data_IF_800797173569
#
_entry.id   IF_800797173569
#
_cell.length_a   1.000
_cell.length_b   1.000
_cell.length_c   1.000
_cell.angle_alpha   90.00
_cell.angle_beta   90.00
_cell.angle_gamma   90.00
#
_symmetry.space_group_name_H-M   'P 1'
#
loop_
_entity.id
_entity.type
_entity.pdbx_description
1 polymer ?
#
# COMPACT_ATOMS: atom_id res chain seq x y z
N UNK A 1 -26.49 17.84 8.13
CA UNK A 1 -25.11 17.61 7.70
C UNK A 1 -24.84 18.07 6.47
N UNK A 2 -23.63 18.96 6.50
CA UNK A 2 -23.27 19.46 5.52
C UNK A 2 -21.96 17.94 5.07
N UNK A 3 -22.28 17.54 3.51
CA UNK A 3 -21.23 16.66 3.17
C UNK A 3 -20.45 17.09 3.13
N UNK A 4 -19.15 16.97 3.78
CA UNK A 4 -17.84 17.40 3.35
C UNK A 4 -17.07 16.37 2.48
N UNK A 5 -16.41 17.20 1.49
CA UNK A 5 -16.05 16.68 0.00
C UNK A 5 -14.91 15.64 0.60
N UNK A 6 -15.29 14.91 -0.76
CA UNK A 6 -13.87 13.46 -0.61
C UNK A 6 -12.46 14.42 -0.87
N UNK A 7 -11.79 13.71 0.03
CA UNK A 7 -10.38 14.25 -0.13
C UNK A 7 -9.66 12.84 -0.23
N UNK A 8 -8.47 12.96 -0.86
CA UNK A 8 -7.72 11.75 -1.42
C UNK A 8 -6.45 12.54 -0.56
N UNK A 9 -5.68 11.06 0.48
CA UNK A 9 -4.44 11.55 0.95
C UNK A 9 -3.65 10.14 0.18
N UNK A 10 -2.30 10.40 -0.14
CA UNK A 10 -1.73 9.43 -0.67
C UNK A 10 -0.42 9.12 0.53
N UNK A 11 0.16 7.92 1.05
CA UNK A 11 0.80 7.71 1.70
C UNK A 11 1.66 6.88 0.77
N UNK A 12 3.00 7.00 1.24
CA UNK A 12 3.94 6.45 0.91
C UNK A 12 4.58 5.65 1.59
N UNK A 13 5.28 4.48 1.52
CA UNK A 13 6.10 3.74 1.74
C UNK A 13 7.12 2.72 1.11
N UNK A 14 8.62 2.74 1.64
CA UNK A 14 9.66 1.93 1.13
C UNK A 14 9.17 0.67 0.81
N UNK A 15 9.51 0.17 0.05
CA UNK A 15 9.42 -1.40 -0.93
C UNK A 15 10.89 -2.00 0.30
N UNK A 16 10.35 -3.27 0.64
CA UNK A 16 11.59 -4.25 0.82
C UNK A 16 11.54 -5.40 0.06
N UNK A 17 12.38 -5.76 -0.50
CA UNK A 17 11.28 -7.13 -1.51
C UNK A 17 12.86 -8.09 -1.29
N UNK A 18 12.57 -9.24 -1.97
CA UNK A 18 12.39 -10.44 -1.29
C UNK A 18 12.21 -11.38 -2.68
N UNK A 19 13.41 -11.97 -3.53
CA UNK A 19 13.37 -12.64 -5.13
C UNK A 19 14.01 -14.22 -4.37
N UNK A 20 12.72 -14.80 -5.33
CA UNK A 20 13.21 -16.34 -4.86
C UNK A 20 13.66 -17.33 -6.36
N UNK A 21 15.20 -16.93 -6.56
CA UNK A 21 15.73 -17.14 -7.74
C UNK A 21 15.41 -18.71 -8.15
N UNK A 22 15.85 -19.04 -9.41
CA UNK A 22 16.00 -20.41 -10.22
C UNK A 22 17.39 -20.58 -9.66
N UNK A 23 17.49 -22.08 -9.86
CA UNK A 23 19.22 -22.09 -9.81
C UNK A 23 19.23 -22.78 -10.88
N UNK A 24 20.55 -23.34 -11.59
CA UNK A 24 20.75 -23.68 -12.47
C UNK A 24 19.77 -24.99 -12.79
N UNK A 25 19.28 -25.49 -12.42
CA UNK A 25 18.14 -26.52 -12.75
C UNK A 25 17.00 -26.08 -12.81
N UNK A 26 16.60 -24.88 -12.60
CA UNK A 26 15.36 -24.10 -13.08
C UNK A 26 14.24 -24.02 -11.51
N UNK A 27 15.02 -24.56 -10.63
CA UNK A 27 14.38 -25.29 -9.31
C UNK A 27 14.05 -23.47 -8.31
N UNK A 28 13.08 -23.29 -7.77
CA UNK A 28 13.17 -21.94 -7.18
C UNK A 28 14.11 -22.48 -5.81
N UNK A 29 14.83 -21.51 -5.23
CA UNK A 29 15.76 -21.36 -4.37
C UNK A 29 14.80 -21.30 -2.98
N UNK A 30 15.22 -22.28 -2.02
CA UNK A 30 14.31 -21.85 -0.42
C UNK A 30 14.40 -20.76 0.43
N UNK A 31 15.65 -20.33 -0.16
CA UNK A 31 15.89 -19.13 0.37
C UNK A 31 16.01 -17.75 -0.24
N UNK A 32 15.29 -16.39 0.09
CA UNK A 32 14.57 -15.67 -0.50
C UNK A 32 16.37 -14.69 -0.72
N UNK A 33 16.57 -13.73 -1.47
CA UNK A 33 17.55 -12.80 -1.37
C UNK A 33 17.21 -11.34 -1.52
N UNK A 34 17.79 -10.09 -0.55
CA UNK A 34 17.24 -9.47 -0.95
C UNK A 34 17.36 -8.71 -2.82
N UNK A 35 16.36 -7.69 -2.60
CA UNK A 35 16.41 -7.41 -4.32
C UNK A 35 17.28 -5.91 -3.97
N UNK A 36 17.81 -4.93 -4.45
CA UNK A 36 18.13 -3.82 -4.46
C UNK A 36 16.62 -3.09 -5.35
N UNK A 37 16.07 -1.93 -4.08
CA UNK A 37 14.99 -0.88 -4.77
C UNK A 37 14.84 -0.43 -6.32
N UNK A 38 15.88 -0.14 -6.60
CA UNK A 38 16.66 -0.20 -8.13
C UNK A 38 16.00 -1.00 -9.23
N UNK A 39 16.30 -2.47 -8.59
CA UNK A 39 16.17 -3.28 -9.74
C UNK A 39 14.60 -3.93 -9.44
N UNK A 40 13.77 -3.69 -8.25
CA UNK A 40 12.67 -4.06 -8.35
C UNK A 40 11.68 -2.80 -9.18
N UNK A 41 11.82 -1.77 -9.59
CA UNK A 41 11.36 -1.03 -10.74
C UNK A 41 11.30 -1.52 -11.92
N UNK A 42 11.92 -2.45 -12.58
CA UNK A 42 11.61 -3.18 -13.65
C UNK A 42 10.70 -3.90 -13.73
N UNK A 43 10.00 -5.05 -12.11
CA UNK A 43 8.81 -5.42 -11.77
C UNK A 43 7.40 -4.85 -11.80
N UNK A 44 7.65 -3.29 -11.84
CA UNK A 44 6.45 -2.49 -11.68
C UNK A 44 5.22 -2.75 -12.09
N UNK A 45 5.18 -3.18 -13.42
CA UNK A 45 4.08 -3.69 -14.54
C UNK A 45 3.44 -5.02 -13.53
N UNK A 46 4.71 -6.34 -13.46
CA UNK A 46 4.22 -7.29 -13.07
C UNK A 46 3.19 -7.07 -11.17
N UNK A 47 3.81 -6.37 -10.90
CA UNK A 47 3.24 -5.91 -9.24
C UNK A 47 2.09 -5.16 -9.32
N UNK A 48 1.98 -4.08 -10.18
CA UNK A 48 0.52 -3.67 -10.80
C UNK A 48 -0.56 -4.63 -11.57
N UNK A 49 -0.27 -5.52 -11.98
CA UNK A 49 -0.94 -7.05 -12.18
C UNK A 49 -1.58 -7.54 -11.27
N UNK A 50 -0.21 -7.83 -10.28
CA UNK A 50 -0.41 -8.29 -9.22
C UNK A 50 -1.49 -8.49 -8.24
N UNK A 51 -1.19 -7.13 -7.91
CA UNK A 51 -2.03 -5.90 -7.24
C UNK A 51 -4.05 -6.21 -7.67
N UNK A 52 -3.60 -5.50 -8.62
CA UNK A 52 -5.33 -6.06 -9.64
C UNK A 52 -5.61 -7.77 -9.35
N UNK A 53 -4.87 -8.51 -9.39
CA UNK A 53 -5.45 -9.81 -9.55
C UNK A 53 -6.16 -10.73 -8.20
N UNK A 54 -5.12 -10.19 -7.24
CA UNK A 54 -5.21 -10.11 -5.60
C UNK A 54 -6.83 -9.29 -5.19
N UNK A 55 -7.17 -8.22 -5.98
CA UNK A 55 -8.34 -7.75 -5.79
C UNK A 55 -9.32 -8.45 -5.91
N UNK A 56 -10.38 -8.79 -4.65
CA UNK A 56 -11.31 -9.34 -4.49
C UNK A 56 -12.38 -8.82 -5.14
N UNK A 57 -13.71 -9.78 -5.67
CA UNK A 57 -14.88 -8.84 -6.47
C UNK A 57 -15.62 -8.01 -5.48
N UNK A 58 -15.51 -8.91 -4.35
CA UNK A 58 -16.33 -8.00 -3.14
C UNK A 58 -15.98 -6.74 -2.56
N UNK A 59 -14.22 -6.19 -2.73
CA UNK A 59 -14.34 -4.53 -2.31
C UNK A 59 -14.90 -3.56 -3.53
N UNK A 60 -15.23 -4.04 -4.46
CA UNK A 60 -15.63 -3.28 -5.41
C UNK A 60 -14.80 -1.92 -5.54
N UNK A 61 -15.78 -0.37 -5.67
CA UNK A 61 -15.03 0.71 -5.30
C UNK A 61 -13.90 0.86 -3.75
N UNK A 62 -14.46 0.94 -2.86
CA UNK A 62 -13.70 0.45 -1.41
C UNK A 62 -12.64 0.41 -1.02
N UNK A 63 -12.18 -0.77 -1.83
CA UNK A 63 -10.95 -1.43 -1.84
C UNK A 63 -10.88 -2.24 -0.43
N UNK A 64 -9.67 -1.69 0.13
CA UNK A 64 -9.32 -2.13 1.45
C UNK A 64 -9.99 -1.53 2.70
N UNK A 65 -10.50 -0.53 2.21
CA UNK A 65 -11.24 0.35 3.26
C UNK A 65 -12.49 -0.68 4.26
N UNK A 66 -13.08 -1.44 3.29
CA UNK A 66 -14.30 -2.90 3.07
C UNK A 66 -13.58 -3.61 4.27
N UNK A 67 -12.51 -3.52 4.92
CA UNK A 67 -12.35 -4.51 5.75
C UNK A 67 -11.93 -3.61 7.16
N UNK A 68 -11.71 -2.36 7.39
CA UNK A 68 -11.07 -1.50 8.72
C UNK A 68 -12.68 -2.41 9.65
N UNK A 69 -11.40 -2.18 10.36
CA UNK A 69 -12.25 -3.11 12.22
C UNK A 69 -13.15 -1.95 12.50
N UNK A 70 -12.11 -0.74 12.77
CA UNK A 70 -12.99 0.83 13.78
C UNK A 70 -14.58 1.16 12.56
N UNK A 71 -15.26 1.26 13.44
CA UNK A 71 -16.89 1.72 13.14
C UNK A 71 -16.92 2.97 12.52
N UNK A 72 -15.75 4.06 13.59
CA UNK A 72 -15.91 5.40 13.04
C UNK A 72 -15.34 5.44 11.89
N UNK A 73 -14.10 4.67 11.56
CA UNK A 73 -13.07 4.93 9.79
C UNK A 73 -13.74 4.53 9.01
N UNK A 74 -14.72 3.35 8.70
CA UNK A 74 -15.38 3.11 8.23
C UNK A 74 -16.53 3.82 7.80
N UNK A 75 -17.14 5.15 8.75
CA UNK A 75 -17.98 5.92 8.30
C UNK A 75 -16.91 6.73 7.68
N UNK A 76 -16.09 7.06 8.01
CA UNK A 76 -15.08 8.21 7.41
C UNK A 76 -14.50 8.25 5.87
N UNK A 77 -13.57 7.07 6.10
CA UNK A 77 -12.67 6.36 5.05
C UNK A 77 -13.70 5.82 3.90
N UNK A 78 -13.73 6.67 3.04
CA UNK A 78 -14.54 5.51 1.86
C UNK A 78 -13.80 4.60 0.90
N UNK A 79 -12.06 4.64 0.63
CA UNK A 79 -11.71 3.68 0.07
C UNK A 79 -10.70 4.01 0.29
N UNK A 80 -9.76 2.61 0.52
CA UNK A 80 -8.26 2.40 0.22
C UNK A 80 -7.54 1.43 -0.69
N UNK A 81 -6.84 2.13 -1.84
CA UNK A 81 -6.65 1.29 -2.68
C UNK A 81 -4.73 1.46 -2.61
N UNK A 82 -3.81 0.23 -2.52
CA UNK A 82 -2.88 -0.23 -2.97
C UNK A 82 -2.49 0.26 -3.83
N UNK A 83 -1.42 0.75 -4.62
CA UNK A 83 -0.29 0.42 -5.68
C UNK A 83 0.67 0.49 -5.37
N UNK A 84 1.89 0.80 -6.97
CA UNK A 84 3.13 0.87 -6.58
C UNK A 84 3.48 1.95 -7.81
N UNK A 85 4.58 3.35 -7.37
CA UNK A 85 5.43 4.23 -8.62
C UNK A 85 6.60 4.57 -7.90
N UNK A 86 6.99 4.40 -9.39
CA UNK A 86 8.62 5.14 -9.00
C UNK A 86 8.70 6.29 -8.61
N UNK A 87 9.10 6.53 -7.89
CA UNK A 87 10.02 7.90 -7.36
C UNK A 87 11.07 7.82 -7.17
N UNK A 88 12.42 8.91 -7.76
CA UNK A 88 13.88 9.04 -7.58
C UNK A 88 14.34 7.82 -7.63
N UNK A 89 14.03 7.47 -8.70
CA UNK A 89 14.93 5.59 -9.37
C UNK A 89 14.47 4.66 -8.60
N UNK A 90 13.46 4.47 -7.72
CA UNK A 90 13.39 3.54 -6.27
C UNK A 90 11.40 3.18 -6.66
N UNK A 91 11.45 1.85 -6.70
CA UNK A 91 9.92 1.44 -6.45
C UNK A 91 9.58 1.54 -5.52
N UNK A 92 8.21 3.02 -4.92
CA UNK A 92 7.66 3.03 -3.73
C UNK A 92 6.03 2.16 -3.59
N UNK A 93 5.53 1.51 -2.36
CA UNK A 93 4.29 1.64 -2.47
C UNK A 93 3.11 2.97 -2.07
N UNK A 94 2.24 2.80 -2.40
CA UNK A 94 1.68 4.07 -2.44
C UNK A 94 0.35 3.66 -2.51
N UNK A 95 -0.40 3.78 -1.23
CA UNK A 95 -1.63 3.77 -0.88
C UNK A 95 -2.60 5.08 -0.95
N UNK A 96 -3.49 5.02 -1.53
CA UNK A 96 -4.59 5.98 -1.79
C UNK A 96 -5.46 5.63 -1.11
N UNK A 97 -5.58 6.73 0.01
CA UNK A 97 -7.05 6.90 0.88
C UNK A 97 -7.63 8.25 0.45
N UNK A 98 -9.17 7.63 0.30
CA UNK A 98 -10.54 8.79 0.28
C UNK A 98 -10.74 8.88 1.16
N UNK A 99 -11.44 9.71 1.94
CA UNK A 99 -12.07 10.18 3.06
C UNK A 99 -13.31 11.44 2.89
N UNK A 100 -14.45 11.41 3.65
CA UNK A 100 -14.79 12.54 3.90
C UNK A 100 -14.40 13.26 4.39
N UNK A 101 -13.49 14.46 4.15
CA UNK A 101 -13.11 15.34 5.28
C UNK A 101 -11.86 14.81 5.71
N UNK A 102 -10.51 15.97 5.97
CA UNK A 102 -9.64 15.81 6.74
C UNK A 102 -9.87 14.74 7.88
N UNK A 103 -8.89 13.70 7.65
CA UNK A 103 -8.35 13.18 8.97
C UNK A 103 -7.38 13.73 9.86
N UNK A 104 -8.15 13.88 10.94
CA UNK A 104 -7.08 13.91 12.27
C UNK A 104 -5.95 12.74 11.89
N UNK A 105 -4.72 13.17 13.15
CA UNK A 105 -3.61 12.48 12.95
C UNK A 105 -3.73 11.30 13.76
N UNK A 106 -4.76 11.47 14.84
CA UNK A 106 -5.17 10.12 15.91
C UNK A 106 -6.21 8.84 13.98
N UNK A 107 -6.80 9.44 13.61
CA UNK A 107 -7.54 8.91 13.03
C UNK A 107 -6.51 8.31 11.79
N UNK A 108 -5.76 9.39 10.93
CA UNK A 108 -4.78 8.98 10.34
C UNK A 108 -3.50 7.93 11.23
N UNK A 109 -3.14 7.74 11.74
CA UNK A 109 -2.31 6.89 12.98
C UNK A 109 -3.15 5.22 12.58
N UNK A 110 -4.40 5.06 12.69
CA UNK A 110 -5.02 4.56 12.87
C UNK A 110 -5.19 3.69 11.56
N UNK A 111 -5.75 4.49 10.57
CA UNK A 111 -5.37 3.77 9.06
C UNK A 111 -4.51 2.77 9.37
N UNK A 112 -3.40 3.76 9.45
CA UNK A 112 -1.63 3.70 9.19
C UNK A 112 -1.56 1.90 10.02
N UNK A 113 -1.93 1.77 11.04
CA UNK A 113 -1.78 1.11 12.34
C UNK A 113 -3.26 -0.20 11.14
N UNK A 114 -4.03 0.08 11.21
CA UNK A 114 -5.19 -1.48 9.92
C UNK A 114 -3.85 -1.57 8.84
N UNK A 115 -3.95 -0.44 7.96
CA UNK A 115 -2.71 -1.14 6.89
C UNK A 115 -1.97 -1.65 6.88
N UNK A 116 -0.74 -1.27 8.41
CA UNK A 116 0.28 -2.16 8.87
C UNK A 116 -0.31 -3.63 9.35
N UNK A 117 -1.28 -3.43 9.66
CA UNK A 117 -2.05 -4.91 9.89
C UNK A 117 -2.38 -5.59 8.53
N UNK A 118 -3.15 -5.61 7.91
CA UNK A 118 -3.05 -6.17 6.34
C UNK A 118 -1.70 -6.27 5.68
N UNK A 119 -0.87 -5.22 5.54
CA UNK A 119 0.49 -5.99 5.01
C UNK A 119 1.27 -6.74 5.34
N UNK A 120 1.30 -7.03 6.87
CA UNK A 120 1.84 -7.97 7.49
C UNK A 120 1.31 -9.30 7.07
N UNK A 121 0.11 -9.62 6.46
CA UNK A 121 -0.18 -11.00 6.47
C UNK A 121 0.26 -10.95 5.04
N UNK A 122 0.61 -10.25 4.32
CA UNK A 122 1.73 -10.49 2.82
C UNK A 122 2.94 -10.09 2.79
N UNK A 123 3.82 -10.50 3.77
CA UNK A 123 5.22 -9.96 3.84
C UNK A 123 5.89 -8.55 3.24
N UNK A 124 5.81 -7.34 3.81
CA UNK A 124 5.82 -6.41 3.57
C UNK A 124 6.29 -5.90 5.09
N UNK A 125 7.55 -5.27 5.03
CA UNK A 125 8.01 -4.54 6.65
C UNK A 125 7.46 -3.38 7.49
N UNK A 126 7.28 -3.90 8.97
CA UNK A 126 6.53 -3.15 9.54
C UNK A 126 7.31 -1.71 10.01
N UNK A 127 6.95 -0.87 9.81
CA UNK A 127 7.25 1.08 9.66
C UNK A 127 7.83 1.53 8.65
N UNK A 128 7.49 2.90 8.86
CA UNK A 128 7.67 3.78 7.62
C UNK A 128 6.69 4.19 6.29
N UNK A 129 5.55 4.08 7.09
CA UNK A 129 4.06 4.85 6.41
C UNK A 129 4.10 6.18 6.81
N UNK A 130 4.68 7.02 5.69
CA UNK A 130 4.67 8.52 5.55
C UNK A 130 3.35 9.32 4.80
N UNK A 131 2.68 10.16 5.41
CA UNK A 131 1.86 11.46 4.63
C UNK A 131 2.45 11.92 4.04
N UNK A 132 2.01 12.02 2.62
CA UNK A 132 2.67 13.20 1.76
C UNK A 132 2.21 14.71 2.35
N UNK A 133 3.20 15.38 3.01
CA UNK A 133 4.06 16.64 2.64
C UNK A 133 5.00 16.08 2.62
N UNK A 134 4.71 16.12 0.70
CA UNK A 134 6.32 16.33 -0.03
C UNK A 134 6.59 17.16 0.23
N UNK A 135 7.64 17.96 1.28
CA UNK A 135 8.74 18.97 0.65
C UNK A 135 9.55 19.05 -0.37
N UNK A 136 9.33 19.22 -1.08
CA UNK A 136 10.36 19.62 -2.51
C UNK A 136 11.28 20.06 -1.52
N UNK A 137 12.66 19.34 -1.73
CA UNK A 137 14.09 19.78 -1.97
C UNK A 137 15.11 19.47 -3.38
#
# INVERSE_FOLDING_TARGET
MEKQGLQTLRLWNPLFTKIYRKNEWGDTENEPEDMDANEIVEYQEEILAAIEREKLPNEGERGLAGYLDNDVLKGKVYSINPAVEEWDGKLWGVTEVQSYGELTQAELDEVISELTGQFSDGYVPKKDMCPSEVKML
#
